data_IF_619298335704
#
_entry.id   IF_619298335704
#
_cell.length_a   1.000
_cell.length_b   1.000
_cell.length_c   1.000
_cell.angle_alpha   90.00
_cell.angle_beta   90.00
_cell.angle_gamma   90.00
#
_symmetry.space_group_name_H-M   'P 1'
#
loop_
_entity.id
_entity.type
_entity.pdbx_description
1 polymer ?
#
# COMPACT_ATOMS: atom_id res chain seq x y z
N UNK A 1 13.35 -29.94 -59.98
CA UNK A 1 13.14 -29.84 -58.36
C UNK A 1 11.49 -30.59 -58.89
N UNK A 2 11.27 -31.67 -57.74
CA UNK A 2 9.64 -32.47 -57.94
C UNK A 2 8.82 -31.80 -56.91
N UNK A 3 7.72 -31.91 -57.02
CA UNK A 3 6.59 -31.67 -56.04
C UNK A 3 6.69 -31.34 -54.53
N UNK A 4 7.55 -32.90 -54.32
CA UNK A 4 7.81 -33.07 -52.38
C UNK A 4 8.67 -32.07 -52.36
N UNK A 5 9.57 -31.62 -53.03
CA UNK A 5 10.87 -30.82 -52.55
C UNK A 5 10.37 -29.16 -52.70
N UNK A 6 9.26 -28.81 -53.22
CA UNK A 6 9.00 -27.69 -53.56
C UNK A 6 7.70 -27.48 -51.94
N UNK A 7 7.11 -28.88 -51.78
CA UNK A 7 6.07 -28.47 -50.74
C UNK A 7 6.76 -28.48 -49.31
N UNK A 8 8.33 -29.35 -49.43
CA UNK A 8 8.84 -29.17 -47.86
C UNK A 8 9.35 -27.91 -47.61
N UNK A 9 10.03 -26.98 -48.85
CA UNK A 9 10.56 -25.87 -48.59
C UNK A 9 9.38 -24.78 -48.44
N UNK A 10 8.25 -24.96 -49.18
CA UNK A 10 7.10 -24.03 -48.73
C UNK A 10 6.44 -24.69 -47.07
N UNK A 11 6.28 -25.74 -46.60
CA UNK A 11 6.27 -26.57 -45.28
C UNK A 11 7.76 -25.62 -44.36
N UNK A 12 8.67 -25.09 -44.69
CA UNK A 12 9.45 -24.72 -43.94
C UNK A 12 9.66 -23.07 -43.92
N UNK A 13 9.33 -22.57 -45.07
CA UNK A 13 8.54 -20.89 -44.93
C UNK A 13 7.84 -20.42 -44.06
N UNK A 14 7.07 -21.05 -44.47
CA UNK A 14 5.65 -21.37 -42.84
C UNK A 14 5.71 -21.18 -41.65
N UNK A 15 7.00 -22.21 -41.21
CA UNK A 15 7.56 -22.23 -39.97
C UNK A 15 8.24 -21.11 -39.74
N UNK A 16 9.02 -21.12 -40.12
CA UNK A 16 10.14 -19.45 -40.29
C UNK A 16 8.83 -18.22 -39.78
N UNK A 17 8.25 -18.13 -39.61
CA UNK A 17 7.07 -16.89 -39.47
C UNK A 17 6.61 -17.09 -37.89
N UNK A 18 7.18 -15.78 -37.18
CA UNK A 18 7.28 -14.99 -35.97
C UNK A 18 7.74 -15.57 -35.11
N UNK A 19 9.08 -16.07 -34.81
CA UNK A 19 9.63 -15.78 -33.87
C UNK A 19 9.84 -14.38 -33.55
N UNK A 20 8.87 -13.37 -32.78
CA UNK A 20 8.49 -12.53 -32.72
C UNK A 20 10.07 -12.05 -31.41
N UNK A 21 10.95 -10.96 -31.50
CA UNK A 21 11.94 -11.40 -30.79
C UNK A 21 11.67 -10.84 -29.47
N UNK A 22 12.33 -11.02 -27.68
CA UNK A 22 11.65 -10.27 -26.75
C UNK A 22 11.75 -8.92 -27.14
N UNK A 23 10.92 -7.84 -26.34
CA UNK A 23 11.32 -6.12 -25.99
C UNK A 23 12.43 -6.17 -25.56
N UNK A 24 12.78 -5.10 -26.30
CA UNK A 24 13.96 -4.56 -25.36
C UNK A 24 14.53 -3.33 -25.80
N UNK A 25 14.84 -2.25 -25.06
CA UNK A 25 15.24 -1.11 -25.18
C UNK A 25 14.06 0.20 -24.67
N UNK A 26 14.02 0.91 -25.57
CA UNK A 26 12.51 1.62 -25.48
C UNK A 26 12.04 1.58 -26.67
N UNK A 27 10.37 1.61 -25.99
CA UNK A 27 9.28 1.14 -26.84
C UNK A 27 8.15 2.25 -26.79
N UNK A 28 8.17 3.27 -27.64
CA UNK A 28 7.45 4.89 -27.77
C UNK A 28 5.81 4.04 -28.11
N UNK A 29 5.08 4.08 -27.37
CA UNK A 29 3.50 4.46 -27.47
C UNK A 29 3.21 5.80 -27.70
N UNK A 30 2.96 5.82 -29.38
CA UNK A 30 2.43 6.69 -30.07
C UNK A 30 0.92 6.84 -30.66
N UNK A 31 -0.17 7.54 -30.73
CA UNK A 31 -1.06 7.34 -31.54
C UNK A 31 -1.00 7.41 -33.03
N UNK A 32 -1.04 6.32 -33.76
CA UNK A 32 -0.81 6.04 -34.86
C UNK A 32 0.14 5.20 -35.26
N UNK A 33 0.97 4.50 -34.27
CA UNK A 33 2.10 4.27 -34.49
C UNK A 33 1.38 2.27 -34.58
N UNK A 34 2.07 1.68 -35.99
CA UNK A 34 1.78 0.33 -36.82
C UNK A 34 1.47 -0.84 -35.34
N UNK A 35 2.61 -0.19 -34.72
CA UNK A 35 2.81 -1.94 -33.62
C UNK A 35 2.31 -1.38 -32.44
N UNK A 36 2.32 -0.06 -31.79
CA UNK A 36 2.12 0.11 -30.33
C UNK A 36 1.22 1.37 -30.55
N UNK A 37 0.43 1.36 -30.80
CA UNK A 37 -0.70 2.79 -30.78
C UNK A 37 -1.07 3.17 -29.34
N UNK A 38 -1.57 2.02 -28.49
CA UNK A 38 -2.19 2.19 -27.65
C UNK A 38 -0.71 1.41 -26.60
N UNK A 39 -1.24 2.05 -24.86
CA UNK A 39 -0.77 1.29 -23.75
C UNK A 39 -0.73 -0.04 -23.87
N UNK A 40 -1.88 -0.37 -24.44
CA UNK A 40 -2.45 -1.49 -24.44
C UNK A 40 -2.07 -2.57 -25.26
N UNK A 41 -1.57 -2.46 -26.00
CA UNK A 41 -0.73 -2.73 -27.38
C UNK A 41 0.54 -3.04 -26.94
N UNK A 42 1.30 -2.55 -26.24
CA UNK A 42 2.97 -2.33 -25.59
C UNK A 42 2.42 -3.58 -24.72
N UNK A 43 1.93 -3.28 -23.74
CA UNK A 43 1.84 -4.71 -22.68
C UNK A 43 1.65 -5.68 -23.39
N UNK A 44 0.07 -5.84 -24.19
CA UNK A 44 0.30 -7.24 -24.68
C UNK A 44 1.49 -7.92 -25.48
N UNK A 45 2.18 -6.96 -26.12
CA UNK A 45 3.29 -7.43 -26.68
C UNK A 45 3.87 -7.76 -26.01
N UNK A 46 4.58 -7.13 -24.93
CA UNK A 46 5.39 -7.91 -23.63
C UNK A 46 4.89 -8.63 -22.74
N UNK A 47 3.49 -9.03 -22.93
CA UNK A 47 3.11 -10.53 -22.02
C UNK A 47 3.34 -12.16 -22.92
N UNK A 48 3.10 -11.15 -24.10
CA UNK A 48 3.08 -12.16 -25.24
C UNK A 48 4.69 -12.85 -25.44
N UNK A 49 5.99 -11.67 -25.53
CA UNK A 49 7.16 -11.80 -26.25
C UNK A 49 8.09 -11.91 -24.70
N UNK A 50 7.83 -11.34 -23.81
CA UNK A 50 8.84 -11.25 -22.97
C UNK A 50 9.60 -10.13 -22.98
N UNK A 51 10.56 -9.95 -21.94
CA UNK A 51 11.66 -8.88 -22.03
C UNK A 51 13.03 -9.70 -22.37
N UNK A 52 13.66 -8.78 -23.19
CA UNK A 52 15.02 -9.28 -23.78
C UNK A 52 16.08 -8.39 -22.94
N UNK A 53 17.49 -8.60 -23.45
CA UNK A 53 18.69 -8.17 -22.48
C UNK A 53 18.61 -6.78 -22.68
N UNK A 54 19.08 -6.43 -21.41
CA UNK A 54 19.29 -4.99 -21.25
C UNK A 54 17.95 -4.41 -20.28
N UNK A 55 16.89 -4.98 -21.05
CA UNK A 55 15.12 -4.39 -19.92
C UNK A 55 14.46 -4.16 -21.29
N UNK A 56 13.31 -3.28 -20.60
CA UNK A 56 12.09 -2.63 -22.02
C UNK A 56 11.89 -1.76 -21.17
N UNK A 57 11.90 -0.26 -21.76
CA UNK A 57 11.22 0.80 -20.80
C UNK A 57 10.07 1.30 -21.83
N UNK A 58 8.72 0.60 -21.84
CA UNK A 58 7.44 1.06 -22.62
C UNK A 58 6.96 2.68 -22.35
N UNK A 59 7.54 3.53 -22.68
CA UNK A 59 7.56 4.90 -22.51
C UNK A 59 6.09 5.35 -23.67
N UNK A 60 4.82 6.14 -22.57
CA UNK A 60 3.73 6.47 -23.74
C UNK A 60 4.52 8.15 -23.80
N UNK A 61 4.21 8.72 -25.33
CA UNK A 61 4.70 10.03 -25.73
C UNK A 61 4.11 10.57 -25.41
N UNK A 62 4.42 12.57 -24.66
CA UNK A 62 3.72 13.09 -24.04
C UNK A 62 2.91 13.66 -24.94
N UNK A 63 1.94 14.11 -23.80
CA UNK A 63 0.39 14.44 -24.67
C UNK A 63 -0.70 13.24 -25.49
N UNK A 64 -0.11 11.81 -25.17
CA UNK A 64 -1.07 11.09 -25.38
C UNK A 64 -1.85 10.18 -24.20
N UNK A 65 -2.64 10.72 -23.59
CA UNK A 65 -3.42 10.19 -22.87
C UNK A 65 -4.02 8.79 -23.66
N UNK A 66 -4.33 7.77 -22.41
CA UNK A 66 -4.87 6.59 -22.24
C UNK A 66 -6.11 6.28 -21.55
N UNK A 67 -6.81 5.05 -22.16
CA UNK A 67 -7.75 4.44 -21.33
C UNK A 67 -7.25 2.93 -21.11
N UNK A 68 -7.83 3.06 -19.87
CA UNK A 68 -7.38 1.15 -19.34
C UNK A 68 -8.43 0.64 -19.89
N UNK A 69 -8.17 -0.81 -20.67
CA UNK A 69 -8.84 -1.62 -20.87
C UNK A 69 -9.87 -2.13 -19.91
N UNK A 70 -10.72 -2.89 -20.25
CA UNK A 70 -11.62 -3.85 -19.28
C UNK A 70 -10.73 -4.36 -18.72
N UNK A 71 -10.64 -4.41 -17.12
CA UNK A 71 -10.07 -4.88 -16.33
C UNK A 71 -8.74 -4.46 -16.24
N UNK A 72 -8.19 -3.35 -16.83
CA UNK A 72 -7.47 -2.47 -16.28
C UNK A 72 -5.50 -3.27 -17.20
N UNK A 73 -4.76 -2.24 -17.46
CA UNK A 73 -3.32 -2.90 -17.60
C UNK A 73 -3.13 -4.43 -16.91
N UNK A 74 -3.29 -5.34 -17.21
CA UNK A 74 -2.31 -6.74 -16.84
C UNK A 74 -1.31 -6.90 -17.19
N UNK A 75 0.09 -6.67 -16.38
CA UNK A 75 1.27 -6.88 -16.29
C UNK A 75 1.88 -8.49 -15.79
N UNK A 76 1.87 -9.93 -16.68
CA UNK A 76 2.28 -11.07 -16.31
C UNK A 76 3.77 -11.44 -16.62
N UNK A 77 4.48 -10.46 -17.30
CA UNK A 77 5.53 -10.71 -18.08
C UNK A 77 6.78 -10.34 -16.87
N UNK A 78 7.73 -11.16 -16.38
CA UNK A 78 8.49 -10.95 -15.58
C UNK A 78 9.76 -10.35 -15.92
N UNK A 79 10.31 -9.42 -15.37
CA UNK A 79 11.87 -9.14 -15.55
C UNK A 79 13.14 -9.70 -14.56
N UNK A 80 14.39 -9.19 -14.63
CA UNK A 80 15.19 -9.72 -13.61
C UNK A 80 15.96 -8.66 -13.66
N UNK A 81 17.00 -8.82 -12.80
CA UNK A 81 17.76 -7.37 -12.30
C UNK A 81 18.85 -6.93 -13.76
N UNK A 82 18.88 -7.80 -14.50
CA UNK A 82 19.53 -7.60 -16.19
C UNK A 82 18.57 -7.07 -16.87
N UNK A 83 16.91 -7.51 -17.01
CA UNK A 83 16.20 -7.32 -17.54
C UNK A 83 14.98 -6.40 -17.29
N UNK A 84 15.39 -5.38 -16.13
CA UNK A 84 14.05 -4.67 -15.74
C UNK A 84 12.94 -4.16 -16.90
N UNK A 85 11.91 -3.67 -16.11
CA UNK A 85 10.88 -3.58 -16.91
C UNK A 85 10.31 -2.10 -16.48
N UNK A 86 10.40 -1.28 -17.12
CA UNK A 86 9.56 0.43 -16.98
C UNK A 86 8.69 0.24 -18.14
N UNK A 87 7.43 0.54 -16.85
CA UNK A 87 6.21 1.34 -18.05
C UNK A 87 6.60 2.97 -17.64
N UNK A 88 6.65 3.88 -18.33
CA UNK A 88 6.32 5.04 -17.87
C UNK A 88 5.45 5.82 -18.93
N UNK A 89 4.52 6.94 -17.58
CA UNK A 89 3.41 7.79 -18.30
C UNK A 89 3.77 8.67 -18.71
N UNK A 90 5.15 9.59 -18.16
CA UNK A 90 5.72 11.02 -18.68
C UNK A 90 4.45 11.92 -18.56
N UNK A 91 3.41 12.36 -17.97
CA UNK A 91 2.62 12.76 -17.41
C UNK A 91 1.16 12.60 -17.97
N UNK A 92 1.56 11.55 -18.68
CA UNK A 92 -0.09 11.37 -19.06
C UNK A 92 -1.06 10.93 -18.44
N UNK A 93 -2.47 11.29 -18.81
CA UNK A 93 -3.27 10.70 -17.73
C UNK A 93 -3.78 9.32 -18.61
N UNK A 94 -4.18 8.34 -17.57
CA UNK A 94 -4.76 7.26 -17.44
C UNK A 94 -6.38 7.18 -16.90
N UNK A 95 -7.22 7.09 -17.58
CA UNK A 95 -8.63 7.12 -17.68
C UNK A 95 -9.04 5.96 -17.28
N UNK A 96 -9.60 5.12 -15.84
CA UNK A 96 -10.26 4.19 -15.58
C UNK A 96 -11.35 3.36 -16.96
N UNK A 97 -11.21 2.31 -17.21
CA UNK A 97 -12.07 1.26 -18.00
C UNK A 97 -13.77 1.92 -16.92
N UNK A 98 -14.71 2.04 -18.72
CA UNK A 98 -16.03 1.86 -17.48
C UNK A 98 -17.27 1.39 -18.48
N UNK A 99 -18.03 0.50 -18.19
CA UNK A 99 -18.18 0.60 -16.83
C UNK A 99 -17.28 -0.82 -15.90
N UNK A 100 -16.92 -0.38 -14.81
CA UNK A 100 -16.29 -1.38 -14.18
C UNK A 100 -16.89 -3.25 -13.89
N UNK A 101 -16.69 -3.90 -13.30
CA UNK A 101 -17.51 -4.78 -13.24
C UNK A 101 -17.94 -4.81 -11.50
N UNK A 102 -19.00 -5.25 -11.66
CA UNK A 102 -19.56 -4.87 -10.28
C UNK A 102 -19.73 -6.51 -9.25
N UNK A 103 -19.37 -6.83 -7.87
CA UNK A 103 -19.59 -7.73 -7.58
C UNK A 103 -17.70 -8.10 -6.50
N UNK A 104 -17.01 -8.78 -7.77
CA UNK A 104 -15.68 -8.89 -7.01
C UNK A 104 -14.98 -8.32 -6.82
N UNK A 105 -13.79 -7.65 -5.98
CA UNK A 105 -13.11 -6.59 -5.94
C UNK A 105 -11.90 -7.09 -6.48
N UNK A 106 -11.53 -6.57 -7.59
CA UNK A 106 -10.83 -6.85 -8.67
C UNK A 106 -9.84 -5.66 -9.71
N UNK A 107 -10.77 -4.87 -9.54
CA UNK A 107 -10.75 -3.47 -10.52
C UNK A 107 -9.65 -2.79 -10.65
N UNK A 108 -8.77 -2.74 -11.44
CA UNK A 108 -7.74 -1.43 -11.28
C UNK A 108 -7.04 -0.99 -12.53
N UNK A 109 -6.52 0.33 -12.35
CA UNK A 109 -6.24 0.95 -13.93
C UNK A 109 -5.06 -0.15 -13.84
N UNK A 110 -3.79 -0.25 -13.44
CA UNK A 110 -2.86 -1.52 -13.19
C UNK A 110 -3.20 -2.39 -12.65
N UNK A 111 -2.70 -3.49 -13.19
CA UNK A 111 -2.61 -5.17 -12.38
C UNK A 111 -1.19 -5.59 -12.41
N UNK A 112 -0.59 -5.67 -11.19
CA UNK A 112 1.01 -7.04 -11.73
C UNK A 112 0.63 -7.91 -11.24
N UNK A 113 0.53 -8.96 -12.02
CA UNK A 113 0.04 -10.65 -11.38
C UNK A 113 1.25 -11.21 -11.73
N UNK A 114 1.55 -11.75 -10.39
CA UNK A 114 3.10 -12.41 -10.65
C UNK A 114 4.37 -12.40 -11.18
N UNK A 115 4.48 -10.91 -11.57
CA UNK A 115 5.46 -10.61 -12.52
C UNK A 115 6.63 -9.40 -11.50
N UNK A 116 7.70 -9.74 -11.95
CA UNK A 116 8.84 -9.29 -11.10
C UNK A 116 9.81 -7.82 -11.83
N UNK A 117 10.28 -7.45 -10.77
CA UNK A 117 11.33 -6.33 -11.60
C UNK A 117 10.19 -5.49 -12.29
N UNK A 118 9.37 -5.18 -12.38
CA UNK A 118 8.42 -4.24 -12.53
C UNK A 118 8.39 -2.50 -11.74
N UNK A 119 8.31 -1.25 -12.71
CA UNK A 119 8.61 -0.18 -12.40
C UNK A 119 7.03 0.24 -13.37
N UNK A 120 6.27 0.90 -12.22
CA UNK A 120 4.99 1.52 -13.25
C UNK A 120 5.72 3.28 -12.67
N UNK A 121 5.73 4.28 -13.66
CA UNK A 121 6.21 5.83 -13.41
C UNK A 121 5.34 6.26 -14.04
N UNK A 122 5.26 7.97 -13.33
CA UNK A 122 4.92 8.91 -14.15
C UNK A 122 3.38 9.23 -14.98
N UNK A 123 2.53 8.53 -14.28
CA UNK A 123 0.78 8.60 -14.88
C UNK A 123 0.11 9.51 -13.89
N UNK A 124 -0.95 10.11 -14.55
CA UNK A 124 -2.04 10.00 -13.89
C UNK A 124 -3.47 9.84 -13.96
N UNK A 125 -2.94 8.82 -13.09
CA UNK A 125 -4.34 7.57 -13.06
C UNK A 125 -5.64 8.46 -12.48
N UNK A 126 -6.48 8.38 -13.35
CA UNK A 126 -8.13 9.15 -12.88
C UNK A 126 -9.24 7.79 -12.70
N UNK A 127 -10.75 7.67 -12.36
CA UNK A 127 -11.62 7.03 -12.64
C UNK A 127 -12.34 7.37 -13.26
N UNK A 128 -12.86 7.09 -13.97
CA UNK A 128 -13.91 7.24 -15.25
C UNK A 128 -14.82 8.61 -14.81
N UNK A 129 -15.05 9.48 -15.06
CA UNK A 129 -16.60 10.11 -14.74
C UNK A 129 -17.73 9.52 -15.18
N UNK A 130 -17.66 8.70 -15.72
CA UNK A 130 -18.87 7.65 -16.23
C UNK A 130 -19.53 6.82 -14.93
N UNK A 131 -18.39 5.86 -14.21
CA UNK A 131 -18.38 5.10 -13.35
C UNK A 131 -18.67 6.36 -11.86
N UNK A 132 -20.18 6.04 -11.38
CA UNK A 132 -20.57 6.65 -10.87
C UNK A 132 -21.54 6.00 -9.62
N UNK A 133 -21.93 4.67 -10.02
CA UNK A 133 -22.55 3.61 -9.07
C UNK A 133 -21.61 3.44 -7.97
N UNK A 134 -22.22 3.74 -6.26
CA UNK A 134 -21.24 3.15 -5.54
C UNK A 134 -21.89 1.86 -4.76
N UNK A 135 -23.01 1.09 -5.20
CA UNK A 135 -23.77 0.42 -4.47
C UNK A 135 -23.36 -0.77 -4.76
N UNK A 136 -23.16 -1.27 -3.20
CA UNK A 136 -22.12 -2.40 -3.23
C UNK A 136 -22.22 -3.74 -4.17
N UNK A 137 -22.99 -4.04 -4.58
CA UNK A 137 -23.74 -5.40 -5.19
C UNK A 137 -24.17 -4.62 -6.91
N UNK A 138 -23.96 -3.63 -7.44
CA UNK A 138 -24.09 -3.11 -8.56
C UNK A 138 -23.48 -2.10 -8.97
N UNK A 139 -22.59 -1.59 -8.02
CA UNK A 139 -21.16 -0.45 -8.31
C UNK A 139 -20.90 -0.94 -9.94
N UNK A 140 -20.34 0.17 -10.60
CA UNK A 140 -19.15 0.45 -11.53
C UNK A 140 -18.11 1.24 -11.22
N UNK A 141 -17.34 1.13 -10.61
CA UNK A 141 -16.11 2.11 -9.55
C UNK A 141 -15.04 1.54 -10.12
N UNK A 142 -14.09 1.87 -9.68
CA UNK A 142 -12.99 1.31 -9.88
C UNK A 142 -12.16 1.35 -8.42
N UNK A 143 -11.98 0.28 -8.09
CA UNK A 143 -11.02 -0.12 -6.55
C UNK A 143 -9.46 0.43 -6.43
N UNK A 144 -9.15 -0.05 -7.42
CA UNK A 144 -7.62 0.17 -7.47
C UNK A 144 -6.34 1.12 -8.77
N UNK A 145 -5.71 1.88 -8.06
CA UNK A 145 -5.23 2.56 -9.31
C UNK A 145 -4.03 1.77 -9.49
N UNK A 146 -3.31 1.19 -8.47
CA UNK A 146 -2.08 0.12 -8.87
C UNK A 146 -2.72 -0.95 -7.88
N UNK A 147 -2.79 -2.32 -8.34
CA UNK A 147 -2.73 -3.50 -7.50
C UNK A 147 -2.03 -5.03 -7.74
N UNK A 148 -1.27 -5.52 -7.01
CA UNK A 148 -0.14 -6.48 -7.03
C UNK A 148 -0.87 -7.47 -6.43
N UNK A 149 -1.15 -8.38 -7.24
CA UNK A 149 -1.78 -10.06 -7.40
C UNK A 149 -0.61 -11.15 -7.25
N UNK A 150 -1.06 -12.04 -6.50
CA UNK A 150 0.02 -13.38 -7.32
C UNK A 150 -0.61 -13.98 -7.75
N UNK A 151 -0.08 -14.32 -9.11
CA UNK A 151 -0.52 -15.69 -9.84
C UNK A 151 -1.14 -16.62 -9.84
N UNK A 152 0.08 -17.47 -8.73
CA UNK A 152 0.28 -18.72 -8.08
C UNK A 152 0.39 -18.49 -6.92
N UNK A 153 -0.17 -19.46 -5.71
CA UNK A 153 0.61 -19.26 -4.34
C UNK A 153 2.15 -19.68 -3.78
N UNK A 154 2.66 -19.48 -4.92
CA UNK A 154 3.92 -19.39 -4.86
C UNK A 154 4.98 -18.84 -6.09
N UNK A 155 3.94 -17.96 -6.60
CA UNK A 155 4.45 -16.78 -7.78
C UNK A 155 3.91 -15.31 -7.58
N UNK A 156 4.40 -14.47 -6.51
CA UNK A 156 3.72 -13.29 -6.80
C UNK A 156 4.81 -12.25 -7.24
N UNK A 157 4.61 -11.10 -7.25
CA UNK A 157 5.07 -10.22 -7.89
C UNK A 157 5.85 -9.01 -6.90
N UNK A 158 7.41 -9.35 -6.97
CA UNK A 158 8.76 -9.10 -6.19
C UNK A 158 10.01 -8.01 -6.67
N UNK A 159 10.12 -7.40 -6.46
CA UNK A 159 11.28 -6.30 -7.07
C UNK A 159 10.15 -4.66 -7.39
N UNK A 160 9.08 -4.80 -7.41
CA UNK A 160 7.99 -3.83 -7.95
C UNK A 160 8.56 -2.96 -7.37
N UNK A 161 8.46 -1.28 -8.50
CA UNK A 161 8.46 0.12 -7.96
C UNK A 161 7.15 0.88 -8.44
N UNK A 162 6.48 1.40 -7.96
CA UNK A 162 5.55 2.45 -8.09
C UNK A 162 5.95 4.04 -7.67
N UNK A 163 6.26 4.67 -8.37
CA UNK A 163 6.97 6.04 -8.65
C UNK A 163 6.31 6.96 -8.86
N UNK A 164 6.32 8.27 -8.74
CA UNK A 164 5.86 9.23 -8.76
C UNK A 164 4.49 9.80 -9.43
N UNK A 165 3.62 8.53 -9.49
CA UNK A 165 2.06 8.49 -9.86
C UNK A 165 1.65 9.68 -9.40
N UNK A 166 0.40 10.31 -10.42
CA UNK A 166 -0.63 10.86 -9.31
C UNK A 166 -1.47 9.80 -9.32
N UNK A 167 -2.62 9.57 -7.94
CA UNK A 167 -3.49 8.63 -8.33
C UNK A 167 -5.03 9.16 -7.36
N UNK A 168 -6.10 9.15 -8.15
CA UNK A 168 -7.56 9.77 -7.97
C UNK A 168 -8.45 9.50 -8.64
N UNK A 169 -9.05 8.51 -7.55
CA UNK A 169 -10.05 7.70 -7.50
C UNK A 169 -11.75 8.30 -7.38
N UNK A 170 -12.39 7.28 -7.23
CA UNK A 170 -14.06 7.84 -6.83
C UNK A 170 -14.52 7.62 -5.14
N UNK A 171 -13.60 8.44 -4.93
CA UNK A 171 -13.45 8.64 -3.12
C UNK A 171 -14.79 8.36 -2.61
N UNK A 172 -15.96 8.64 -2.41
CA UNK A 172 -16.71 8.19 -2.10
C UNK A 172 -17.63 6.48 -2.30
N UNK A 173 -16.91 5.74 -3.25
CA UNK A 173 -17.12 4.65 -3.43
C UNK A 173 -16.01 4.00 -2.21
N UNK A 174 -16.89 2.83 -1.30
CA UNK A 174 -16.39 2.29 0.20
C UNK A 174 -14.95 1.71 -0.16
N UNK A 175 -15.11 0.63 -0.96
CA UNK A 175 -13.61 -0.12 -1.88
C UNK A 175 -12.84 0.54 -2.57
N UNK A 176 -11.98 1.83 -2.64
CA UNK A 176 -11.25 2.68 -3.09
C UNK A 176 -9.80 2.82 -2.71
N UNK A 177 -8.82 1.83 -3.37
CA UNK A 177 -7.30 2.15 -2.60
C UNK A 177 -6.73 2.64 -3.87
N UNK A 178 -5.78 3.76 -2.93
CA UNK A 178 -4.33 4.03 -4.39
C UNK A 178 -3.75 3.05 -4.65
N UNK A 179 -2.56 2.13 -4.05
CA UNK A 179 -1.97 1.41 -4.00
C UNK A 179 -2.57 -0.18 -3.45
N UNK A 180 -2.19 -0.93 -3.80
CA UNK A 180 -2.81 -2.56 -3.21
C UNK A 180 -1.99 -3.64 -3.24
N UNK A 181 -1.60 -4.29 -2.32
CA UNK A 181 -1.19 -5.51 -2.62
C UNK A 181 -2.08 -6.77 -1.48
N UNK A 182 -2.17 -8.18 -1.91
CA UNK A 182 -2.06 -8.86 -0.40
C UNK A 182 -2.15 -10.11 -1.24
N UNK A 183 -1.36 -10.86 0.12
CA UNK A 183 -0.75 -12.19 -0.74
C UNK A 183 -2.30 -13.79 -0.77
N UNK A 184 -3.43 -13.33 -0.37
CA UNK A 184 -4.64 -13.51 -0.35
C UNK A 184 -5.38 -13.19 -1.55
N UNK A 185 -4.92 -12.46 -2.60
CA UNK A 185 -5.97 -12.02 -3.36
C UNK A 185 -5.21 -12.23 -5.12
N UNK A 186 -6.28 -12.89 -5.69
CA UNK A 186 -5.35 -12.90 -7.57
C UNK A 186 -6.16 -11.78 -8.07
N UNK A 187 -5.74 -11.67 -9.33
CA UNK A 187 -6.50 -10.72 -10.35
C UNK A 187 -7.53 -11.21 -10.39
N UNK A 188 -8.19 -12.65 -10.23
CA UNK A 188 -9.83 -12.87 -10.39
C UNK A 188 -10.65 -12.80 -8.93
N UNK A 189 -10.09 -12.60 -7.80
CA UNK A 189 -10.96 -13.22 -6.86
C UNK A 189 -10.09 -13.15 -5.48
N UNK A 190 -10.59 -12.77 -4.65
CA UNK A 190 -10.53 -12.78 -2.93
C UNK A 190 -10.21 -13.76 -2.45
N UNK A 191 -9.02 -14.83 -1.97
CA UNK A 191 -9.54 -16.19 -1.50
C UNK A 191 -9.45 -15.64 0.11
N UNK A 192 -10.79 -16.54 0.29
CA UNK A 192 -11.04 -16.72 1.90
C UNK A 192 -10.47 -17.34 2.44
N UNK A 193 -9.55 -18.38 2.14
CA UNK A 193 -8.32 -18.97 3.33
C UNK A 193 -7.48 -19.59 2.23
N UNK A 194 -7.15 -19.94 1.58
CA UNK A 194 -5.63 -19.68 1.04
C UNK A 194 -4.56 -18.93 0.93
N UNK A 195 -3.29 -18.89 1.36
CA UNK A 195 -2.62 -18.36 1.34
C UNK A 195 -1.43 -18.64 0.66
N UNK A 196 -0.50 -17.88 0.41
CA UNK A 196 0.53 -18.22 -0.36
C UNK A 196 1.49 -19.30 0.17
N UNK A 197 1.68 -20.24 -0.84
CA UNK A 197 2.86 -21.55 -0.30
C UNK A 197 4.58 -21.61 -0.12
N UNK A 198 4.85 -20.35 -0.52
CA UNK A 198 6.51 -19.83 -0.31
C UNK A 198 6.35 -18.76 0.05
N UNK A 199 7.77 -18.00 0.10
CA UNK A 199 7.88 -16.89 0.16
C UNK A 199 8.00 -16.33 -1.27
N UNK A 200 8.06 -17.18 -2.72
CA UNK A 200 7.93 -16.49 -3.68
C UNK A 200 6.81 -15.94 -4.13
N UNK A 201 6.17 -16.69 -3.38
CA UNK A 201 4.58 -16.35 -3.83
C UNK A 201 3.86 -14.60 -2.95
N UNK A 202 5.15 -14.26 -2.42
CA UNK A 202 4.89 -12.72 -1.25
C UNK A 202 4.85 -12.12 -2.34
N UNK A 203 5.13 -10.66 -2.06
CA UNK A 203 5.14 -9.15 -2.90
C UNK A 203 6.43 -8.70 -1.97
N UNK A 204 7.95 -9.11 -2.20
CA UNK A 204 8.91 -8.55 -1.50
C UNK A 204 9.16 -7.53 -2.16
N UNK A 205 10.23 -6.48 -1.94
CA UNK A 205 10.87 -5.52 -2.12
C UNK A 205 9.93 -4.59 -2.88
N UNK A 206 8.84 -4.44 -2.25
CA UNK A 206 8.25 -3.36 -3.10
C UNK A 206 8.55 -2.28 -2.47
N UNK A 207 8.66 -1.24 -3.74
CA UNK A 207 8.72 0.10 -3.21
C UNK A 207 7.44 1.13 -3.93
N UNK A 208 7.45 2.09 -2.87
CA UNK A 208 5.90 3.30 -3.31
C UNK A 208 6.55 4.03 -2.74
N UNK A 209 7.23 4.70 -4.02
CA UNK A 209 8.24 6.39 -3.87
C UNK A 209 7.05 7.58 -4.47
N UNK A 210 7.34 8.53 -3.34
CA UNK A 210 6.94 9.92 -4.44
C UNK A 210 5.48 9.83 -4.80
N UNK A 211 4.60 9.14 -4.73
CA UNK A 211 3.27 9.55 -5.48
C UNK A 211 2.44 10.06 -4.80
N UNK A 212 1.52 10.64 -5.29
CA UNK A 212 0.44 11.78 -4.96
C UNK A 212 -1.04 10.59 -5.35
N UNK A 213 -1.77 10.48 -3.85
CA UNK A 213 -2.96 9.89 -4.07
C UNK A 213 -3.70 10.48 -3.15
N UNK A 214 -5.10 10.24 -4.08
CA UNK A 214 -6.37 11.19 -3.59
C UNK A 214 -7.68 10.53 -3.72
N UNK A 215 -8.45 11.27 -3.55
CA UNK A 215 -9.78 10.65 -3.22
C UNK A 215 -9.79 9.41 -3.39
N UNK A 216 -9.79 8.60 -2.21
CA UNK A 216 -9.50 7.43 -2.04
C UNK A 216 -10.02 7.08 -0.61
N UNK A 217 -10.65 5.78 -0.36
CA UNK A 217 -10.93 5.83 0.99
C UNK A 217 -9.65 4.97 1.75
N UNK A 218 -8.85 4.71 0.97
CA UNK A 218 -7.72 4.04 1.95
C UNK A 218 -6.30 4.12 0.89
N UNK A 219 -5.25 5.16 1.45
CA UNK A 219 -4.02 5.38 0.60
C UNK A 219 -3.52 4.08 -0.07
N UNK A 220 -2.82 3.64 1.17
CA UNK A 220 -1.47 2.25 0.68
C UNK A 220 -2.02 1.41 1.84
N UNK A 221 -2.29 0.12 0.66
CA UNK A 221 -2.53 -1.11 1.64
C UNK A 221 -1.97 -2.27 1.03
N UNK A 222 -0.93 -2.77 2.46
CA UNK A 222 -0.64 -3.85 2.15
C UNK A 222 -0.41 -5.25 2.66
N UNK A 223 -0.73 -6.30 2.90
CA UNK A 223 -1.39 -7.48 3.25
C UNK A 223 -0.51 -8.74 2.86
N UNK A 224 0.51 -9.07 3.78
CA UNK A 224 1.41 -10.33 3.61
C UNK A 224 0.49 -11.37 4.20
N UNK A 225 1.48 -12.22 4.71
CA UNK A 225 0.74 -13.91 4.30
C UNK A 225 1.13 -13.67 6.11
N UNK A 226 -0.26 -14.67 6.66
CA UNK A 226 0.15 -14.74 7.84
C UNK A 226 0.58 -15.67 8.53
N UNK A 227 1.58 -16.63 7.52
CA UNK A 227 2.46 -17.85 7.60
C UNK A 227 3.93 -17.12 7.92
N UNK A 228 4.51 -16.82 9.17
CA UNK A 228 5.64 -16.59 8.92
C UNK A 228 6.62 -15.84 8.37
N UNK A 229 6.99 -17.24 7.99
CA UNK A 229 8.35 -16.92 6.70
C UNK A 229 7.58 -16.79 5.32
N UNK A 230 6.53 -16.68 4.96
CA UNK A 230 6.53 -16.21 3.97
C UNK A 230 5.76 -14.74 4.00
N UNK A 231 5.74 -13.88 5.16
CA UNK A 231 5.48 -12.81 5.07
C UNK A 231 6.14 -11.72 4.53
N UNK A 232 5.43 -10.66 3.71
CA UNK A 232 6.42 -10.02 2.69
C UNK A 232 7.01 -8.97 3.79
N UNK A 233 8.68 -8.55 2.89
CA UNK A 233 9.64 -8.02 3.47
C UNK A 233 10.37 -7.34 3.10
N UNK A 234 10.98 -5.83 3.37
CA UNK A 234 11.94 -5.22 2.64
C UNK A 234 10.81 -4.02 2.00
N UNK A 235 9.71 -4.04 2.97
CA UNK A 235 9.00 -2.81 2.33
C UNK A 235 9.27 -1.47 2.11
N UNK A 236 9.20 -0.41 1.24
CA UNK A 236 9.71 0.57 1.46
C UNK A 236 7.83 1.93 0.92
N UNK A 237 8.05 2.74 1.80
CA UNK A 237 6.72 3.48 1.49
C UNK A 237 7.56 5.18 1.85
N UNK A 238 7.97 5.45 0.66
CA UNK A 238 8.62 6.99 1.27
C UNK A 238 8.01 7.61 0.60
N UNK A 239 8.27 9.31 1.11
CA UNK A 239 7.38 10.76 -0.39
C UNK A 239 6.45 10.41 -0.23
N UNK A 240 5.37 10.09 0.04
CA UNK A 240 4.33 10.05 -0.87
C UNK A 240 3.52 10.93 0.07
N UNK A 241 2.22 11.37 -0.91
CA UNK A 241 1.28 12.56 -0.68
C UNK A 241 0.14 12.08 -0.31
N UNK A 242 -0.54 11.71 0.43
CA UNK A 242 -2.08 10.47 0.42
C UNK A 242 -3.23 11.70 1.47
N UNK A 243 -4.26 11.58 0.37
CA UNK A 243 -5.89 12.44 1.59
C UNK A 243 -5.84 10.75 0.95
N UNK A 244 -7.16 10.69 2.12
CA UNK A 244 -7.67 9.18 1.93
C UNK A 244 -9.26 9.74 3.08
N UNK A 245 -10.11 8.41 3.00
CA UNK A 245 -11.14 8.48 4.43
C UNK A 245 -11.97 9.42 3.93
N UNK A 246 -12.26 8.82 2.65
CA UNK A 246 -14.15 9.82 2.11
C UNK A 246 -15.40 9.23 2.71
N UNK A 247 -14.82 7.56 3.06
CA UNK A 247 -16.24 7.20 3.58
C UNK A 247 -15.85 6.13 4.51
N UNK A 248 -16.48 6.02 5.67
CA UNK A 248 -16.49 5.45 7.50
C UNK A 248 -16.34 4.02 6.82
N UNK A 249 -17.47 3.78 5.92
CA UNK A 249 -17.66 2.04 5.29
C UNK A 249 -16.81 1.41 4.24
N UNK A 250 -16.59 0.31 4.42
CA UNK A 250 -16.14 -0.47 3.12
C UNK A 250 -16.52 -2.27 3.58
N UNK A 251 -16.87 -2.86 2.46
CA UNK A 251 -16.87 -4.48 2.43
C UNK A 251 -15.24 -4.59 3.30
N UNK A 252 -15.47 -6.05 3.80
CA UNK A 252 -15.03 -6.71 4.50
C UNK A 252 -14.12 -7.70 3.32
N UNK A 253 -12.90 -7.46 2.98
CA UNK A 253 -11.91 -7.51 2.65
C UNK A 253 -11.02 -9.05 3.54
N UNK A 254 -10.37 -9.69 3.42
CA UNK A 254 -9.99 -10.67 4.01
C UNK A 254 -8.24 -9.92 4.69
N UNK A 255 -8.90 -9.90 5.98
CA UNK A 255 -7.70 -8.95 6.68
C UNK A 255 -7.82 -7.52 6.62
N UNK A 256 -8.37 -6.57 6.26
CA UNK A 256 -8.90 -5.50 6.06
C UNK A 256 -10.63 -5.20 6.65
N UNK A 257 -10.45 -4.99 7.37
CA UNK A 257 -11.83 -4.43 7.69
C UNK A 257 -12.21 -3.65 8.26
N UNK A 258 -13.36 -2.55 8.64
CA UNK A 258 -14.07 -2.16 10.01
C UNK A 258 -13.01 -0.84 10.29
N UNK A 259 -11.71 -0.20 9.78
CA UNK A 259 -11.24 0.81 9.74
C UNK A 259 -10.67 1.71 8.56
N UNK A 260 -10.05 2.79 8.64
CA UNK A 260 -9.75 3.84 7.40
C UNK A 260 -8.49 3.53 7.77
N UNK A 261 -7.37 3.82 6.96
CA UNK A 261 -6.36 3.65 7.42
C UNK A 261 -5.31 4.81 6.33
N UNK A 262 -4.18 6.00 6.26
CA UNK A 262 -3.54 6.17 5.29
C UNK A 262 -2.78 4.98 4.75
N UNK A 263 -1.79 4.59 5.81
CA UNK A 263 -0.99 3.45 5.34
C UNK A 263 -1.25 2.22 5.86
N UNK A 264 -2.10 0.75 5.33
CA UNK A 264 -2.13 -0.34 6.15
C UNK A 264 -1.04 -0.90 6.09
N UNK A 265 -0.10 -1.75 7.01
CA UNK A 265 0.49 -3.06 6.82
C UNK A 265 0.60 -4.14 7.66
N UNK A 266 0.08 -5.04 7.29
CA UNK A 266 -0.21 -6.32 7.57
C UNK A 266 0.04 -7.09 7.41
N UNK A 267 0.92 -8.17 8.60
CA UNK A 267 1.98 -9.07 8.18
C UNK A 267 2.61 -8.97 7.34
N UNK A 268 3.77 -7.68 7.58
CA UNK A 268 4.86 -7.29 6.84
C UNK A 268 5.79 -6.91 7.52
N UNK A 269 7.11 -7.54 7.05
CA UNK A 269 8.55 -7.35 8.08
C UNK A 269 9.73 -6.16 7.37
N UNK A 270 10.65 -5.84 8.18
CA UNK A 270 11.58 -4.72 7.69
C UNK A 270 10.70 -4.09 6.82
N UNK A 271 9.88 -3.15 6.97
CA UNK A 271 9.29 -1.82 6.46
C UNK A 271 10.01 -0.81 6.58
N UNK A 272 10.04 -0.08 5.97
CA UNK A 272 10.67 1.59 6.10
C UNK A 272 9.62 2.44 5.29
N UNK A 273 8.76 3.34 6.22
CA UNK A 273 7.78 3.90 6.02
C UNK A 273 8.17 5.31 6.07
N UNK A 274 9.00 6.18 5.33
CA UNK A 274 9.69 7.45 6.22
C UNK A 274 8.91 8.76 5.24
N UNK A 275 8.97 9.93 5.54
CA UNK A 275 8.78 11.22 4.79
C UNK A 275 6.94 11.24 4.33
N UNK A 276 6.27 10.49 4.62
CA UNK A 276 5.27 10.58 3.76
C UNK A 276 4.54 11.65 4.80
N UNK A 277 3.33 12.38 3.81
CA UNK A 277 2.60 13.43 4.24
C UNK A 277 1.19 12.49 4.08
N UNK A 278 0.37 12.38 5.39
CA UNK A 278 -0.97 11.82 5.38
C UNK A 278 -2.11 12.43 5.85
N UNK A 279 -3.12 12.90 5.21
CA UNK A 279 -4.16 13.65 5.56
C UNK A 279 -5.27 13.05 5.32
N UNK A 280 -5.87 13.02 6.28
CA UNK A 280 -7.55 13.05 6.22
C UNK A 280 -8.10 13.12 5.84
N UNK A 281 -9.65 12.73 4.87
CA UNK A 281 -10.27 13.61 4.41
C UNK A 281 -11.44 13.27 5.83
N UNK A 282 -12.72 14.97 5.98
CA UNK A 282 -13.10 15.75 6.42
C UNK A 282 -14.74 14.28 6.55
N UNK A 283 -14.65 13.68 5.57
CA UNK A 283 -15.82 13.04 5.81
C UNK A 283 -16.23 11.77 6.08
N UNK A 284 -15.02 11.32 6.29
CA UNK A 284 -15.14 10.08 7.69
C UNK A 284 -15.86 9.92 8.29
N UNK A 285 -16.85 9.20 8.69
CA UNK A 285 -17.82 8.83 9.49
C UNK A 285 -18.11 7.34 10.13
N UNK A 286 -17.78 7.15 11.19
CA UNK A 286 -18.14 5.43 12.05
C UNK A 286 -17.54 4.73 12.11
N UNK A 287 -16.06 5.14 11.39
CA UNK A 287 -14.93 3.82 11.80
C UNK A 287 -13.50 4.76 12.59
N UNK A 288 -12.48 3.70 13.05
CA UNK A 288 -11.33 3.83 13.44
C UNK A 288 -10.30 4.30 12.43
N UNK A 289 -10.05 5.66 12.98
CA UNK A 289 -8.84 6.35 12.14
C UNK A 289 -7.60 6.17 11.88
N UNK A 290 -6.95 5.71 11.48
CA UNK A 290 -5.43 5.96 11.64
C UNK A 290 -4.44 6.49 10.41
N UNK A 291 -3.40 7.34 10.73
CA UNK A 291 -2.17 7.49 9.88
C UNK A 291 -1.79 6.39 9.23
N UNK A 292 -1.07 5.83 10.18
CA UNK A 292 -0.01 4.37 9.67
C UNK A 292 -0.57 3.28 10.89
N UNK A 293 -0.88 2.06 10.00
CA UNK A 293 -1.06 1.07 10.52
C UNK A 293 -0.23 0.13 10.58
N UNK A 294 0.28 -0.91 11.38
CA UNK A 294 1.76 -1.41 11.31
C UNK A 294 0.97 -2.94 12.10
N UNK A 295 0.60 -3.68 11.68
CA UNK A 295 -0.15 -5.12 12.55
C UNK A 295 0.50 -6.35 12.09
N UNK A 296 1.54 -6.85 12.88
CA UNK A 296 2.23 -8.05 12.69
C UNK A 296 0.98 -9.21 13.69
N UNK A 297 0.85 -10.07 12.97
CA UNK A 297 0.13 -10.99 13.74
C UNK A 297 0.81 -11.93 14.27
N UNK A 298 0.76 -12.37 15.88
CA UNK A 298 1.69 -13.08 16.13
C UNK A 298 1.23 -13.61 17.50
N UNK A 299 -0.41 -14.16 17.38
CA UNK A 299 -0.42 -15.20 18.51
C UNK A 299 -0.67 -16.54 17.05
N UNK A 300 0.37 -17.23 17.09
CA UNK A 300 0.35 -18.79 16.66
C UNK A 300 1.83 -18.73 15.61
N UNK A 301 1.14 -17.79 14.70
CA UNK A 301 2.45 -17.76 13.58
C UNK A 301 3.80 -17.72 14.19
N UNK A 302 4.63 -18.77 14.75
CA UNK A 302 6.00 -18.32 14.62
C UNK A 302 6.49 -17.14 13.32
N UNK A 303 7.02 -15.80 13.66
CA UNK A 303 7.52 -14.92 12.94
C UNK A 303 8.51 -15.44 12.60
N UNK A 304 9.32 -15.32 11.26
CA UNK A 304 10.96 -15.84 11.12
C UNK A 304 11.94 -15.52 11.75
N UNK A 305 12.67 -16.87 13.04
CA UNK A 305 13.07 -16.55 13.35
C UNK A 305 14.83 -16.26 13.10
N UNK A 306 14.75 -16.32 12.26
CA UNK A 306 16.23 -16.46 10.92
C UNK A 306 16.73 -15.35 11.01
N UNK A 307 15.96 -14.32 11.23
CA UNK A 307 16.84 -12.80 10.99
C UNK A 307 16.21 -11.52 11.93
N UNK A 308 16.58 -10.71 12.46
CA UNK A 308 16.47 -9.45 13.35
C UNK A 308 14.68 -8.71 12.42
N UNK A 309 13.90 -8.55 12.64
CA UNK A 309 12.92 -7.77 12.24
C UNK A 309 13.23 -5.89 12.56
N UNK A 310 13.16 -4.87 11.42
CA UNK A 310 13.75 -3.84 11.76
C UNK A 310 12.50 -3.07 11.17
N UNK A 311 12.01 -2.04 11.51
CA UNK A 311 10.42 -1.74 11.03
C UNK A 311 10.89 0.19 11.13
N UNK A 312 10.87 0.83 10.16
CA UNK A 312 11.37 2.61 10.48
C UNK A 312 9.93 3.17 9.96
N UNK A 313 9.20 3.71 10.77
CA UNK A 313 8.19 4.97 10.87
C UNK A 313 9.26 6.21 11.10
N UNK A 314 9.48 7.18 9.90
CA UNK A 314 10.42 7.97 10.34
C UNK A 314 9.95 9.54 9.52
N UNK A 315 10.33 10.35 9.78
CA UNK A 315 9.60 11.84 9.07
C UNK A 315 8.23 11.92 8.61
N UNK A 316 7.54 11.09 8.95
CA UNK A 316 6.12 11.03 8.50
C UNK A 316 5.33 12.69 8.55
N UNK A 317 4.59 13.16 7.95
CA UNK A 317 3.39 14.13 8.52
C UNK A 317 2.22 13.97 8.24
N UNK A 318 1.44 13.54 9.80
CA UNK A 318 0.49 12.90 9.62
C UNK A 318 -0.68 13.95 10.53
N UNK A 319 -1.90 14.38 9.64
CA UNK A 319 -2.41 14.99 9.94
C UNK A 319 -4.34 14.31 9.91
N UNK A 320 -4.45 14.34 11.03
CA UNK A 320 -6.21 13.06 11.05
C UNK A 320 -7.23 14.14 11.75
N UNK A 321 -8.54 14.75 10.99
CA UNK A 321 -9.36 14.80 11.20
C UNK A 321 -10.87 13.85 11.06
N UNK A 322 -11.80 13.67 11.82
CA UNK A 322 -13.02 13.33 11.21
C UNK A 322 -14.11 14.24 10.62
N UNK A 323 -15.60 13.73 10.16
CA UNK A 323 -16.76 14.42 10.61
C UNK A 323 -17.46 13.77 11.98
N UNK A 324 -17.79 12.51 11.44
CA UNK A 324 -18.50 12.45 12.65
C UNK A 324 -18.13 10.66 12.85
N UNK A 325 -17.63 10.51 14.54
CA UNK A 325 -18.21 8.70 14.98
C UNK A 325 -17.52 8.89 16.33
N UNK A 326 -18.40 7.83 16.93
CA UNK A 326 -17.62 7.39 18.37
C UNK A 326 -16.58 6.63 17.92
N UNK A 327 -15.68 6.59 17.48
CA UNK A 327 -14.28 5.90 17.10
C UNK A 327 -12.93 6.05 17.65
N UNK A 328 -11.73 5.43 17.95
CA UNK A 328 -10.58 6.11 18.39
C UNK A 328 -9.73 6.37 17.15
N UNK A 329 -8.75 7.36 16.87
CA UNK A 329 -8.08 8.02 16.08
C UNK A 329 -6.56 8.23 16.67
N UNK A 330 -5.93 7.50 15.52
CA UNK A 330 -4.59 7.12 16.02
C UNK A 330 -3.26 7.48 14.82
N UNK A 331 -2.66 8.12 15.14
CA UNK A 331 -1.77 8.85 14.08
C UNK A 331 -0.88 7.73 14.20
N UNK A 332 0.04 7.03 14.66
CA UNK A 332 0.98 5.83 14.27
C UNK A 332 0.06 4.51 15.76
N UNK A 333 -0.54 3.38 14.36
CA UNK A 333 -0.45 2.66 15.91
C UNK A 333 0.09 1.53 15.02
N UNK A 334 1.15 0.62 16.27
CA UNK A 334 1.46 -0.34 15.75
C UNK A 334 1.19 -1.58 16.61
N UNK A 335 1.05 -2.72 16.08
CA UNK A 335 0.39 -3.72 16.67
C UNK A 335 1.41 -5.00 16.74
N UNK A 336 2.74 -5.13 17.44
CA UNK A 336 3.70 -6.18 17.26
C UNK A 336 3.88 -7.05 18.35
N UNK A 337 3.25 -8.17 17.87
CA UNK A 337 4.01 -9.41 19.38
C UNK A 337 4.78 -10.41 19.26
N UNK A 338 6.02 -9.67 18.96
CA UNK A 338 7.30 -10.44 18.82
C UNK A 338 8.55 -10.13 19.78
N UNK A 339 9.41 -11.20 20.18
CA UNK A 339 10.58 -11.05 20.99
C UNK A 339 11.83 -10.62 20.03
N UNK A 340 11.24 -11.03 18.42
CA UNK A 340 12.73 -10.07 17.02
C UNK A 340 12.37 -8.81 16.67
N UNK A 341 11.41 -8.07 17.08
CA UNK A 341 11.19 -7.06 16.63
C UNK A 341 11.73 -6.03 17.30
N UNK A 342 12.31 -5.14 16.50
CA UNK A 342 12.66 -3.43 16.81
C UNK A 342 11.58 -2.67 15.91
N UNK A 343 10.76 -1.37 16.44
CA UNK A 343 10.07 -0.28 16.11
C UNK A 343 11.10 1.30 16.38
N UNK A 344 11.22 1.83 14.96
CA UNK A 344 12.06 2.99 15.40
C UNK A 344 10.86 3.68 14.76
N UNK A 345 10.55 4.87 15.48
CA UNK A 345 9.30 5.76 15.51
C UNK A 345 10.70 7.00 15.41
N UNK A 346 10.66 7.75 14.07
CA UNK A 346 11.47 8.66 15.03
C UNK A 346 11.29 10.19 14.16
N UNK A 347 11.39 11.36 14.62
CA UNK A 347 10.69 12.70 14.12
C UNK A 347 9.48 12.47 12.97
N UNK A 348 8.57 12.20 13.47
CA UNK A 348 7.37 12.21 12.71
C UNK A 348 6.37 13.31 13.65
N UNK A 349 5.85 14.05 12.60
CA UNK A 349 4.83 14.98 12.93
C UNK A 349 3.54 14.23 13.18
N UNK A 350 2.77 14.82 14.46
CA UNK A 350 1.36 14.02 14.19
C UNK A 350 0.75 15.15 14.69
N UNK A 351 -0.37 15.80 13.93
CA UNK A 351 -1.30 17.03 14.31
C UNK A 351 -2.80 16.41 13.90
N UNK A 352 -3.35 16.83 14.80
CA UNK A 352 -5.09 17.42 14.66
C UNK A 352 -5.77 16.06 15.72
N UNK A 353 -6.06 15.07 15.37
CA UNK A 353 -7.08 14.06 15.66
C UNK A 353 -8.14 14.20 16.48
N UNK A 354 -8.79 15.18 15.71
CA UNK A 354 -10.13 15.72 15.75
C UNK A 354 -11.16 14.99 15.43
N UNK A 355 -12.62 16.04 15.77
CA UNK A 355 -13.74 15.22 15.12
C UNK A 355 -14.26 16.87 14.72
N UNK A 356 -15.56 16.84 13.89
CA UNK A 356 -15.97 18.35 13.60
C UNK A 356 -17.68 17.99 14.68
N UNK A 357 -17.66 16.64 15.24
CA UNK A 357 -18.83 16.34 16.21
C UNK A 357 -17.89 15.68 17.38
N UNK A 358 -18.21 15.94 18.90
CA UNK A 358 -18.04 15.66 20.17
C UNK A 358 -18.06 14.16 20.06
N UNK A 359 -16.93 13.64 20.81
CA UNK A 359 -17.41 12.28 21.13
C UNK A 359 -16.41 11.63 22.01
N UNK A 360 -16.62 10.46 22.54
CA UNK A 360 -15.96 9.78 23.75
C UNK A 360 -14.51 8.72 23.35
N UNK A 361 -14.65 8.05 22.06
CA UNK A 361 -13.50 7.19 22.54
C UNK A 361 -11.72 8.32 22.27
N UNK A 362 -11.00 7.44 23.12
CA UNK A 362 -9.96 7.67 23.34
C UNK A 362 -9.31 8.36 21.65
N UNK A 363 -8.04 9.36 21.96
CA UNK A 363 -7.06 9.32 21.04
C UNK A 363 -5.73 9.47 21.27
N UNK A 364 -5.26 8.94 19.84
CA UNK A 364 -4.11 8.54 20.07
C UNK A 364 -2.82 9.36 19.23
N UNK A 365 -1.88 9.90 19.67
CA UNK A 365 -0.46 10.00 19.01
C UNK A 365 -0.16 8.95 18.75
N UNK A 366 1.15 8.25 18.97
CA UNK A 366 1.15 7.22 18.96
C UNK A 366 0.80 5.46 19.69
N UNK A 367 0.82 4.88 18.88
CA UNK A 367 -0.14 3.96 20.16
C UNK A 367 0.97 2.49 19.72
N UNK A 368 1.38 2.14 20.90
CA UNK A 368 1.81 0.74 20.58
C UNK A 368 1.29 -0.21 20.96
N UNK A 369 0.41 -1.32 20.69
CA UNK A 369 0.16 -2.29 21.44
C UNK A 369 0.91 -3.68 21.09
N UNK A 370 1.24 -4.60 22.11
CA UNK A 370 1.84 -5.63 21.56
C UNK A 370 3.01 -5.80 22.61
N UNK A 371 4.08 -6.20 22.13
CA UNK A 371 5.51 -6.87 23.13
C UNK A 371 6.51 -6.80 21.62
N UNK A 372 6.89 -5.73 21.55
CA UNK A 372 8.74 -5.71 20.60
C UNK A 372 9.50 -5.51 21.47
N UNK A 373 10.47 -6.55 20.58
CA UNK A 373 12.05 -6.01 22.00
C UNK A 373 12.40 -4.80 22.34
N UNK A 374 12.58 -4.04 20.62
CA UNK A 374 13.39 -3.14 21.35
C UNK A 374 12.44 -2.36 20.59
N UNK A 375 11.64 -0.76 20.84
CA UNK A 375 11.31 0.01 20.53
C UNK A 375 11.73 1.59 21.00
N UNK A 376 12.02 2.59 19.50
CA UNK A 376 12.89 4.01 19.81
C UNK A 376 11.97 4.73 19.49
N UNK A 377 11.65 5.99 20.38
CA UNK A 377 10.43 6.63 19.97
C UNK A 377 11.25 8.14 20.20
N UNK A 378 11.30 8.71 19.14
CA UNK A 378 12.36 9.79 19.41
C UNK A 378 11.90 11.08 18.63
N UNK A 379 12.41 12.13 18.63
CA UNK A 379 11.96 13.88 18.28
C UNK A 379 10.68 13.67 17.77
N UNK A 380 9.40 13.05 18.44
CA UNK A 380 8.24 13.46 17.30
C UNK A 380 7.69 14.32 18.05
N UNK A 381 6.92 14.65 16.82
CA UNK A 381 6.27 16.51 17.51
C UNK A 381 4.50 15.85 17.66
N UNK A 382 4.20 16.65 18.34
CA UNK A 382 2.67 16.45 18.68
C UNK A 382 2.12 17.87 18.59
N UNK A 383 0.81 17.80 18.06
CA UNK A 383 0.34 19.17 17.63
C UNK A 383 -1.71 19.02 18.01
N UNK A 384 -1.93 18.37 18.99
CA UNK A 384 -3.27 17.51 18.83
C UNK A 384 -4.36 18.30 19.38
N UNK A 385 -5.07 19.07 18.50
CA UNK A 385 -6.51 19.39 18.37
C UNK A 385 -7.51 18.71 18.35
N UNK A 386 -8.20 18.69 19.78
CA UNK A 386 -9.31 17.03 19.46
C UNK A 386 -10.58 17.92 20.99
N UNK A 387 -11.93 17.12 20.29
CA UNK A 387 -12.71 17.96 20.99
C UNK A 387 -13.40 16.22 21.32
N UNK A 388 -12.75 15.23 21.71
CA UNK A 388 -13.26 14.10 22.70
C UNK A 388 -13.39 14.39 23.68
N UNK A 389 -14.61 13.72 24.69
CA UNK A 389 -14.68 13.38 26.48
C UNK A 389 -13.59 12.04 26.47
N UNK A 390 -13.36 11.56 25.93
CA UNK A 390 -12.29 10.82 26.72
C UNK A 390 -10.97 10.72 26.27
N UNK A 391 -9.92 9.97 27.01
CA UNK A 391 -8.69 10.06 27.19
C UNK A 391 -8.33 10.63 25.78
N UNK A 392 -7.11 11.37 26.11
CA UNK A 392 -5.36 11.46 24.65
C UNK A 392 -4.40 10.81 25.34
N UNK A 393 -3.93 10.49 24.45
CA UNK A 393 -2.65 9.63 24.85
C UNK A 393 -1.56 9.94 23.64
N UNK A 394 -0.64 10.87 24.46
CA UNK A 394 0.24 11.36 23.00
C UNK A 394 0.76 10.23 23.05
N UNK A 395 1.68 9.25 23.60
CA UNK A 395 2.34 8.71 23.53
C UNK A 395 2.06 6.77 24.19
N UNK A 396 1.57 5.93 23.62
CA UNK A 396 1.18 4.57 24.92
C UNK A 396 2.01 3.75 24.28
N UNK A 397 3.08 3.41 25.42
CA UNK A 397 3.94 2.35 24.74
C UNK A 397 3.50 0.91 25.33
N UNK A 398 2.51 0.39 24.84
CA UNK A 398 2.48 -0.78 24.52
C UNK A 398 2.48 -1.92 26.10
N UNK A 399 2.13 -2.88 25.58
CA UNK A 399 1.64 -4.09 27.06
C UNK A 399 3.28 -4.97 27.32
N UNK A 400 4.14 -4.81 26.80
CA UNK A 400 5.49 -5.38 26.85
C UNK A 400 6.36 -5.57 26.42
N UNK A 401 7.61 -4.86 26.92
CA UNK A 401 9.06 -5.41 26.15
C UNK A 401 8.98 -6.35 26.99
N UNK A 402 9.69 -6.95 25.66
CA UNK A 402 9.74 -8.70 26.44
C UNK A 402 11.41 -8.77 27.62
N UNK A 403 11.82 -9.79 28.02
CA UNK A 403 12.41 -9.62 28.53
C UNK A 403 13.94 -9.25 28.11
N UNK A 404 15.09 -8.85 28.72
CA UNK A 404 15.93 -8.19 27.73
C UNK A 404 15.58 -7.37 26.61
N UNK A 405 14.26 -6.60 26.66
CA UNK A 405 13.61 -5.49 25.39
C UNK A 405 14.21 -4.20 25.76
N UNK A 406 14.61 -2.95 25.07
CA UNK A 406 14.42 -2.13 25.05
C UNK A 406 13.64 -1.16 25.20
N UNK A 407 13.04 0.04 25.46
CA UNK A 407 12.58 1.15 25.03
C UNK A 407 13.31 1.96 25.50
N UNK A 408 13.34 3.00 24.44
CA UNK A 408 14.08 4.66 24.61
C UNK A 408 12.69 5.44 23.99
N UNK A 409 12.32 6.37 24.65
CA UNK A 409 11.83 7.83 24.58
C UNK A 409 12.49 8.65 24.91
N UNK A 410 12.52 9.38 23.77
CA UNK A 410 14.06 10.67 24.32
C UNK A 410 13.29 11.60 23.00
N UNK A 411 13.64 13.26 23.51
CA UNK A 411 13.19 14.45 22.79
C UNK A 411 11.93 14.86 21.54
N UNK A 412 10.94 13.49 22.42
CA UNK A 412 9.85 14.14 21.96
C UNK A 412 9.27 15.11 22.38
N UNK A 413 8.27 16.03 21.34
CA UNK A 413 8.28 17.22 22.06
C UNK A 413 6.67 17.39 21.70
N UNK A 414 5.69 17.75 22.90
CA UNK A 414 4.38 18.77 22.45
C UNK A 414 4.24 19.98 22.00
N UNK A 415 4.02 20.44 21.25
CA UNK A 415 4.16 21.66 21.02
C UNK A 415 2.11 22.14 21.02
N UNK A 416 1.79 21.31 21.33
CA UNK A 416 0.52 21.78 21.37
C UNK A 416 -0.55 20.88 21.84
N UNK A 417 -1.58 20.48 22.87
CA UNK A 417 -2.47 19.88 23.44
C UNK A 417 -3.98 20.85 23.66
N UNK A 418 -4.55 21.24 22.39
CA UNK A 418 -6.04 21.85 22.57
C UNK A 418 -7.16 20.69 22.83
N UNK A 419 -7.90 20.27 24.05
CA UNK A 419 -9.35 19.60 23.85
C UNK A 419 -9.83 20.51 24.26
N UNK A 420 -10.81 20.79 24.13
CA UNK A 420 -12.36 21.83 23.66
C UNK A 420 -13.16 20.77 24.65
N UNK A 421 -13.23 19.75 24.73
CA UNK A 421 -14.30 19.22 25.34
C UNK A 421 -13.92 18.50 27.31
N UNK A 422 -14.43 18.97 28.01
CA UNK A 422 -13.85 18.09 29.45
C UNK A 422 -14.14 16.84 29.67
N UNK A 423 -13.40 16.06 30.35
CA UNK A 423 -13.58 14.79 30.57
C UNK A 423 -12.50 13.81 30.35
N UNK A 424 -12.23 12.98 30.49
CA UNK A 424 -10.96 12.17 30.16
C UNK A 424 -9.60 12.70 30.93
N UNK A 425 -8.42 11.90 31.12
CA UNK A 425 -7.44 12.11 31.13
C UNK A 425 -6.62 12.51 29.51
N UNK A 426 -5.67 13.32 30.20
CA UNK A 426 -4.57 13.75 29.11
C UNK A 426 -3.03 13.13 29.35
N UNK A 427 -2.47 12.06 28.59
CA UNK A 427 -1.38 10.90 29.09
C UNK A 427 -0.42 11.73 28.35
N UNK A 428 0.33 12.07 28.58
CA UNK A 428 1.82 12.36 27.73
C UNK A 428 2.24 11.18 27.60
N UNK A 429 2.56 10.40 28.45
CA UNK A 429 3.15 8.73 28.85
C UNK A 429 2.03 7.83 29.08
N UNK A 430 1.91 6.59 28.73
CA UNK A 430 1.22 5.57 29.12
C UNK A 430 2.01 4.44 28.73
N UNK A 431 2.49 3.88 29.81
CA UNK A 431 2.71 2.55 29.79
C UNK A 431 2.11 1.36 30.82
N UNK A 432 1.57 0.22 30.19
CA UNK A 432 1.46 -1.12 30.39
C UNK A 432 2.82 -1.54 31.02
N UNK A 433 3.14 -1.34 32.20
CA UNK A 433 4.40 -2.19 32.54
C UNK A 433 4.14 -3.65 33.02
N UNK A 434 4.43 -4.50 32.51
CA UNK A 434 5.20 -5.68 32.69
C UNK A 434 6.80 -5.79 33.46
N UNK A 435 6.89 -6.53 34.55
CA UNK A 435 7.53 -6.73 35.47
C UNK A 435 9.27 -6.30 35.03
N UNK A 436 9.40 -6.65 33.72
CA UNK A 436 10.58 -7.05 33.21
C UNK A 436 11.02 -5.80 32.05
N UNK A 437 10.66 -4.97 32.11
CA UNK A 437 10.90 -4.07 31.01
C UNK A 437 12.28 -2.85 31.74
N UNK A 438 13.06 -2.08 30.90
CA UNK A 438 13.89 -1.60 31.53
C UNK A 438 13.87 -0.11 30.68
N UNK A 439 13.15 0.70 31.11
CA UNK A 439 12.46 1.87 30.41
C UNK A 439 14.05 2.86 30.66
N UNK A 440 14.87 3.04 29.60
CA UNK A 440 16.12 4.37 29.62
C UNK A 440 15.04 5.50 29.45
N UNK A 441 15.67 6.31 29.65
CA UNK A 441 15.37 7.61 28.82
C UNK A 441 14.38 8.44 28.29
N UNK A 442 13.46 8.72 29.72
CA UNK A 442 12.28 9.77 29.32
C UNK A 442 12.28 11.53 29.66
N UNK A 443 12.86 11.76 28.22
CA UNK A 443 12.88 13.06 27.72
C UNK A 443 11.30 13.69 27.26
N UNK A 444 10.94 14.12 27.93
CA UNK A 444 9.59 14.79 27.51
C UNK A 444 10.03 16.43 27.57
N UNK A 445 10.19 16.93 26.07
CA UNK A 445 9.85 19.02 26.20
C UNK A 445 8.28 19.05 26.56
N UNK A 446 7.93 19.61 27.18
CA UNK A 446 6.41 20.38 27.25
C UNK A 446 6.46 21.63 26.87
#
# INVERSE_FOLDING_TARGET
MNVKQILSISIMLLWATFAFGQLQGVITVTSGDPLYPTLSAAIDSLNHQGVGDGGVTIMVAPGNPQTAPAGGYAITASGDPSKPIMIQGNGNTVTAFSPQASGAINDAIFKIIGADWITISGFMMMENPANNVMAATTNNMTEFGVALFYATPDDGPQNCSIIGNTITLGGPYQNTFGIYANSRHTATAMTSGADITSLDGAFNNLQILNNTISNVNMGVVLVGSTTGDYMARNIVVDGNNITYGYTGSFSNYYSVSGTVNGILLNSIVNATINNNKLTSDNTVTARTLRGIYHYVSGTGAALPTSFAIVNNFNNNNIFLKRNAANASIYGIHLDNYNDSVTNYVIADTIRGLGSAATYTSAVYGIYHQGAAKNQYFKKNIFQINTNTSGSVYVLHGGNKIKSNGIQVIDSNRVDLIDKTVAGGTVYFYYSVSSSDSTVKNILLII
#
